data_IF_152328680027
#
_entry.id   IF_152328680027
#
_cell.length_a   1.000
_cell.length_b   1.000
_cell.length_c   1.000
_cell.angle_alpha   90.00
_cell.angle_beta   90.00
_cell.angle_gamma   90.00
#
_symmetry.space_group_name_H-M   'P 1'
#
loop_
_entity.id
_entity.type
_entity.pdbx_description
1 polymer ?
2 non-polymer ?
3 water ?
#
# COMPACT_ATOMS: atom_id res chain seq x y z
N UNK A 2 -25.90 23.51 -7.90
CA UNK A 2 -24.45 23.24 -7.72
C UNK A 2 -24.20 21.79 -7.31
N UNK A 3 -25.19 20.92 -7.54
CA UNK A 3 -25.06 19.52 -7.20
C UNK A 3 -23.95 18.86 -8.02
N UNK A 4 -22.76 18.78 -7.43
CA UNK A 4 -21.62 18.18 -8.11
C UNK A 4 -21.80 16.67 -8.23
N UNK A 5 -21.16 16.08 -9.24
CA UNK A 5 -21.21 14.64 -9.43
C UNK A 5 -19.78 14.17 -9.73
N UNK A 6 -19.47 12.94 -9.35
CA UNK A 6 -18.14 12.40 -9.53
C UNK A 6 -18.19 11.00 -10.14
N UNK A 7 -17.19 10.68 -10.96
CA UNK A 7 -17.07 9.36 -11.56
C UNK A 7 -16.01 8.65 -10.74
N UNK A 8 -16.39 7.57 -10.07
CA UNK A 8 -15.44 6.82 -9.26
C UNK A 8 -15.03 5.56 -9.97
N UNK A 9 -13.73 5.40 -10.17
CA UNK A 9 -13.21 4.23 -10.84
C UNK A 9 -12.54 3.28 -9.86
N UNK A 10 -13.05 2.06 -9.77
CA UNK A 10 -12.48 1.10 -8.85
C UNK A 10 -13.51 0.20 -8.20
N UNK A 11 -13.16 -1.07 -8.12
CA UNK A 11 -14.03 -2.07 -7.51
C UNK A 11 -13.21 -2.68 -6.39
N UNK A 12 -12.72 -1.84 -5.49
CA UNK A 12 -11.89 -2.36 -4.42
C UNK A 12 -12.20 -1.99 -2.99
N UNK A 13 -11.25 -2.36 -2.15
CA UNK A 13 -11.24 -2.16 -0.70
C UNK A 13 -11.59 -0.75 -0.25
N UNK A 14 -10.84 0.22 -0.76
CA UNK A 14 -10.99 1.61 -0.39
C UNK A 14 -12.21 2.36 -0.87
N UNK A 15 -12.85 1.88 -1.92
CA UNK A 15 -14.00 2.55 -2.50
C UNK A 15 -15.12 2.97 -1.53
N UNK A 16 -15.51 2.07 -0.63
CA UNK A 16 -16.60 2.35 0.31
C UNK A 16 -16.50 3.62 1.14
N UNK A 17 -15.42 3.78 1.93
CA UNK A 17 -15.31 5.01 2.73
C UNK A 17 -15.38 6.26 1.87
N UNK A 18 -14.74 6.20 0.71
CA UNK A 18 -14.74 7.34 -0.20
C UNK A 18 -16.18 7.62 -0.66
N UNK A 19 -16.88 6.55 -1.05
CA UNK A 19 -18.26 6.64 -1.51
C UNK A 19 -19.18 7.18 -0.43
N UNK A 20 -19.05 6.62 0.78
CA UNK A 20 -19.86 7.04 1.92
C UNK A 20 -19.69 8.52 2.21
N UNK A 21 -18.44 8.96 2.34
CA UNK A 21 -18.15 10.36 2.64
C UNK A 21 -18.69 11.33 1.60
N UNK A 22 -18.52 10.99 0.33
CA UNK A 22 -18.98 11.86 -0.74
C UNK A 22 -20.50 11.95 -0.81
N UNK A 23 -21.16 10.80 -0.82
CA UNK A 23 -22.62 10.79 -0.89
C UNK A 23 -23.24 11.42 0.34
N UNK A 24 -22.58 11.29 1.49
CA UNK A 24 -23.08 11.88 2.72
C UNK A 24 -22.99 13.39 2.65
N UNK A 25 -22.20 13.89 1.70
CA UNK A 25 -22.05 15.32 1.53
C UNK A 25 -22.97 15.87 0.44
N UNK A 26 -23.82 15.01 -0.11
CA UNK A 26 -24.73 15.46 -1.15
C UNK A 26 -24.13 15.35 -2.55
N UNK A 27 -22.93 14.80 -2.63
CA UNK A 27 -22.24 14.64 -3.90
C UNK A 27 -22.69 13.33 -4.55
N UNK A 28 -23.14 13.39 -5.79
CA UNK A 28 -23.57 12.19 -6.49
C UNK A 28 -22.35 11.47 -7.05
N UNK A 29 -22.35 10.15 -6.93
CA UNK A 29 -21.25 9.35 -7.42
C UNK A 29 -21.72 8.18 -8.28
N UNK A 30 -21.17 8.08 -9.48
CA UNK A 30 -21.48 6.95 -10.34
C UNK A 30 -20.25 6.06 -10.20
N UNK A 31 -20.48 4.86 -9.68
CA UNK A 31 -19.44 3.87 -9.46
C UNK A 31 -19.26 3.02 -10.70
N UNK A 32 -18.08 3.08 -11.29
CA UNK A 32 -17.80 2.34 -12.51
C UNK A 32 -16.79 1.22 -12.33
N UNK A 33 -17.18 0.03 -12.75
CA UNK A 33 -16.32 -1.14 -12.70
C UNK A 33 -16.45 -1.80 -14.07
N UNK A 34 -15.59 -2.76 -14.37
CA UNK A 34 -15.68 -3.43 -15.65
C UNK A 34 -17.06 -4.09 -15.74
N UNK A 35 -17.47 -4.67 -14.62
CA UNK A 35 -18.75 -5.37 -14.49
C UNK A 35 -19.81 -4.55 -13.78
N UNK A 36 -21.06 -4.68 -14.22
CA UNK A 36 -22.16 -3.96 -13.57
C UNK A 36 -22.36 -4.54 -12.17
N UNK A 37 -22.20 -5.86 -12.05
CA UNK A 37 -22.36 -6.53 -10.75
C UNK A 37 -21.42 -5.90 -9.74
N UNK A 38 -20.14 -5.87 -10.07
CA UNK A 38 -19.11 -5.29 -9.21
C UNK A 38 -19.54 -3.92 -8.73
N UNK A 39 -20.03 -3.11 -9.65
CA UNK A 39 -20.50 -1.77 -9.33
C UNK A 39 -21.76 -1.84 -8.48
N UNK A 40 -22.69 -2.71 -8.87
CA UNK A 40 -23.94 -2.89 -8.12
C UNK A 40 -23.61 -3.21 -6.66
N UNK A 41 -22.59 -4.04 -6.48
CA UNK A 41 -22.15 -4.44 -5.14
C UNK A 41 -21.74 -3.23 -4.31
N UNK A 42 -20.59 -2.66 -4.67
CA UNK A 42 -20.02 -1.51 -3.98
C UNK A 42 -20.91 -0.28 -3.95
N UNK A 43 -22.18 -0.42 -4.32
CA UNK A 43 -23.08 0.73 -4.35
C UNK A 43 -24.48 0.48 -3.82
N UNK A 44 -24.81 -0.79 -3.60
CA UNK A 44 -26.13 -1.16 -3.11
C UNK A 44 -26.52 -0.46 -1.81
N UNK A 45 -27.70 0.15 -1.81
CA UNK A 45 -28.18 0.85 -0.63
C UNK A 45 -27.56 2.20 -0.34
N UNK A 46 -26.61 2.62 -1.17
CA UNK A 46 -25.97 3.92 -0.95
C UNK A 46 -26.63 5.04 -1.72
N UNK A 47 -27.18 5.99 -0.98
CA UNK A 47 -27.87 7.15 -1.55
C UNK A 47 -26.97 7.90 -2.52
N UNK A 48 -27.60 8.57 -3.49
CA UNK A 48 -26.90 9.37 -4.48
C UNK A 48 -25.82 8.66 -5.29
N UNK A 49 -25.88 7.33 -5.36
CA UNK A 49 -24.88 6.60 -6.14
C UNK A 49 -25.55 5.88 -7.30
N UNK A 50 -24.77 5.64 -8.34
CA UNK A 50 -25.25 4.96 -9.54
C UNK A 50 -24.16 4.03 -10.05
N UNK A 51 -24.47 2.74 -10.24
CA UNK A 51 -23.45 1.83 -10.73
C UNK A 51 -23.53 1.66 -12.24
N UNK A 52 -22.38 1.46 -12.88
CA UNK A 52 -22.33 1.25 -14.32
C UNK A 52 -21.14 0.36 -14.69
N UNK A 53 -21.22 -0.18 -15.89
CA UNK A 53 -20.17 -1.02 -16.47
C UNK A 53 -19.46 -0.03 -17.37
N UNK A 54 -18.13 -0.05 -17.34
CA UNK A 54 -17.38 0.87 -18.17
C UNK A 54 -15.99 0.30 -18.45
N UNK A 55 -15.56 0.38 -19.71
CA UNK A 55 -14.24 -0.10 -20.09
C UNK A 55 -13.31 1.10 -20.13
N UNK A 56 -12.54 1.27 -19.05
CA UNK A 56 -11.61 2.38 -18.94
C UNK A 56 -10.57 2.46 -20.06
N UNK A 57 -10.25 1.33 -20.68
CA UNK A 57 -9.26 1.32 -21.76
C UNK A 57 -9.83 1.81 -23.10
N UNK A 58 -11.15 1.88 -23.18
CA UNK A 58 -11.83 2.35 -24.40
C UNK A 58 -11.85 3.88 -24.33
N UNK A 59 -10.88 4.51 -24.98
CA UNK A 59 -10.78 5.97 -24.98
C UNK A 59 -12.09 6.71 -25.27
N UNK A 60 -12.80 6.27 -26.31
CA UNK A 60 -14.05 6.92 -26.69
C UNK A 60 -15.10 6.77 -25.59
N UNK A 61 -15.19 5.57 -25.02
CA UNK A 61 -16.16 5.29 -23.96
C UNK A 61 -15.82 6.05 -22.68
N UNK A 62 -14.54 6.13 -22.35
CA UNK A 62 -14.11 6.83 -21.16
C UNK A 62 -14.45 8.32 -21.24
N UNK A 63 -14.11 8.96 -22.36
CA UNK A 63 -14.40 10.38 -22.55
C UNK A 63 -15.88 10.72 -22.38
N UNK A 64 -16.73 9.88 -22.97
CA UNK A 64 -18.18 10.11 -22.92
C UNK A 64 -18.67 10.15 -21.47
N UNK A 65 -18.20 9.21 -20.65
CA UNK A 65 -18.61 9.15 -19.26
C UNK A 65 -17.96 10.23 -18.39
N UNK A 66 -16.69 10.51 -18.63
CA UNK A 66 -15.98 11.54 -17.86
C UNK A 66 -16.66 12.90 -18.02
N UNK A 67 -17.09 13.21 -19.24
CA UNK A 67 -17.74 14.50 -19.52
C UNK A 67 -19.03 14.71 -18.73
N UNK A 68 -19.66 13.62 -18.29
CA UNK A 68 -20.90 13.75 -17.54
C UNK A 68 -20.72 14.10 -16.06
N UNK A 69 -19.46 14.18 -15.62
CA UNK A 69 -19.20 14.51 -14.21
C UNK A 69 -18.19 15.63 -14.07
N UNK A 70 -18.08 16.17 -12.86
CA UNK A 70 -17.16 17.27 -12.61
C UNK A 70 -15.76 16.83 -12.25
N UNK A 71 -15.61 15.58 -11.83
CA UNK A 71 -14.31 15.07 -11.43
C UNK A 71 -14.29 13.55 -11.48
N UNK A 72 -13.14 12.99 -11.84
CA UNK A 72 -12.98 11.54 -11.93
C UNK A 72 -12.01 11.10 -10.85
N UNK A 73 -12.39 10.06 -10.10
CA UNK A 73 -11.55 9.52 -9.03
C UNK A 73 -10.99 8.18 -9.50
N UNK A 74 -9.67 8.03 -9.47
CA UNK A 74 -9.07 6.78 -9.91
C UNK A 74 -8.44 6.03 -8.76
N UNK A 75 -9.12 4.99 -8.29
CA UNK A 75 -8.64 4.15 -7.20
C UNK A 75 -8.16 2.83 -7.80
N UNK A 76 -8.38 2.68 -9.10
CA UNK A 76 -8.00 1.48 -9.85
C UNK A 76 -6.48 1.39 -10.04
N UNK A 77 -6.01 0.42 -10.86
CA UNK A 77 -4.56 0.30 -11.07
C UNK A 77 -3.98 1.49 -11.84
N UNK A 80 -3.50 2.35 -15.51
CA UNK A 80 -4.53 3.13 -16.21
C UNK A 80 -4.48 4.61 -15.86
N UNK A 81 -3.59 5.00 -14.96
CA UNK A 81 -3.53 6.41 -14.55
C UNK A 81 -3.35 7.50 -15.62
N UNK A 82 -2.35 7.36 -16.46
CA UNK A 82 -2.10 8.36 -17.51
C UNK A 82 -3.29 8.44 -18.46
N UNK A 83 -3.85 7.28 -18.79
CA UNK A 83 -4.99 7.18 -19.69
C UNK A 83 -6.16 7.96 -19.12
N UNK A 84 -6.40 7.79 -17.82
CA UNK A 84 -7.49 8.48 -17.16
C UNK A 84 -7.24 9.97 -17.19
N UNK A 85 -5.99 10.38 -16.92
CA UNK A 85 -5.66 11.79 -16.94
C UNK A 85 -5.82 12.41 -18.32
N UNK A 86 -5.44 11.67 -19.37
CA UNK A 86 -5.58 12.19 -20.73
C UNK A 86 -7.05 12.44 -21.07
N UNK A 87 -7.94 11.55 -20.63
CA UNK A 87 -9.37 11.73 -20.88
C UNK A 87 -9.85 12.97 -20.13
N UNK A 88 -9.43 13.11 -18.88
CA UNK A 88 -9.81 14.25 -18.07
C UNK A 88 -9.31 15.55 -18.70
N UNK A 89 -8.16 15.47 -19.37
CA UNK A 89 -7.63 16.66 -20.03
C UNK A 89 -8.49 17.05 -21.24
N UNK A 90 -8.88 16.06 -22.04
CA UNK A 90 -9.70 16.32 -23.22
C UNK A 90 -11.06 16.89 -22.80
N UNK A 91 -11.65 16.29 -21.77
CA UNK A 91 -12.97 16.70 -21.26
C UNK A 91 -12.93 17.87 -20.30
N UNK A 92 -11.72 18.27 -19.89
CA UNK A 92 -11.52 19.38 -18.97
C UNK A 92 -12.15 19.15 -17.59
N UNK A 93 -12.04 17.94 -17.08
CA UNK A 93 -12.59 17.65 -15.76
C UNK A 93 -11.41 17.41 -14.81
N UNK A 94 -11.66 17.56 -13.52
CA UNK A 94 -10.60 17.38 -12.53
C UNK A 94 -10.34 15.91 -12.24
N UNK A 95 -9.24 15.63 -11.55
CA UNK A 95 -8.88 14.28 -11.22
C UNK A 95 -8.27 14.17 -9.81
N UNK A 96 -8.56 13.05 -9.14
CA UNK A 96 -8.01 12.77 -7.82
C UNK A 96 -7.60 11.29 -7.85
N UNK A 97 -6.38 11.00 -7.40
CA UNK A 97 -5.92 9.62 -7.35
C UNK A 97 -5.16 9.42 -6.06
N UNK A 98 -4.98 8.17 -5.66
CA UNK A 98 -4.23 7.86 -4.46
C UNK A 98 -2.90 7.24 -4.87
N UNK A 99 -2.46 7.49 -6.10
CA UNK A 99 -1.21 6.90 -6.55
C UNK A 99 -0.06 7.90 -6.67
N UNK A 100 1.15 7.39 -6.86
CA UNK A 100 2.31 8.26 -7.00
C UNK A 100 2.26 8.94 -8.35
N UNK A 101 2.87 10.12 -8.42
CA UNK A 101 2.95 10.85 -9.67
C UNK A 101 4.09 10.17 -10.41
N UNK A 102 3.76 9.55 -11.54
CA UNK A 102 4.73 8.84 -12.38
C UNK A 102 5.25 9.77 -13.46
N UNK A 103 6.29 9.35 -14.19
CA UNK A 103 6.84 10.19 -15.25
C UNK A 103 5.78 10.49 -16.31
N UNK A 104 4.94 9.52 -16.63
CA UNK A 104 3.91 9.74 -17.64
C UNK A 104 2.84 10.71 -17.14
N UNK A 105 2.57 10.68 -15.84
CA UNK A 105 1.57 11.59 -15.27
C UNK A 105 2.15 13.01 -15.26
N UNK A 106 3.41 13.16 -14.83
CA UNK A 106 4.05 14.48 -14.81
C UNK A 106 4.17 15.08 -16.21
N UNK A 107 4.34 14.21 -17.20
CA UNK A 107 4.47 14.66 -18.58
C UNK A 107 3.23 15.44 -19.02
N UNK A 108 2.10 15.15 -18.40
CA UNK A 108 0.83 15.80 -18.74
C UNK A 108 0.57 17.07 -17.92
N UNK A 109 1.53 17.43 -17.07
CA UNK A 109 1.36 18.61 -16.23
C UNK A 109 0.96 19.87 -17.01
N UNK A 110 1.73 20.21 -18.03
CA UNK A 110 1.45 21.40 -18.83
C UNK A 110 0.11 21.34 -19.55
N UNK A 111 -0.23 20.17 -20.09
CA UNK A 111 -1.50 19.98 -20.79
C UNK A 111 -2.66 20.12 -19.79
N UNK A 112 -2.45 19.64 -18.57
CA UNK A 112 -3.48 19.74 -17.54
C UNK A 112 -3.75 21.21 -17.23
N UNK A 113 -2.67 21.96 -17.06
CA UNK A 113 -2.77 23.39 -16.76
C UNK A 113 -3.46 24.17 -17.88
N UNK A 114 -3.22 23.77 -19.13
CA UNK A 114 -3.83 24.44 -20.26
C UNK A 114 -5.33 24.15 -20.34
N UNK A 115 -5.74 23.00 -19.83
CA UNK A 115 -7.14 22.61 -19.84
C UNK A 115 -7.82 23.17 -18.59
N UNK A 116 -7.02 23.80 -17.74
CA UNK A 116 -7.52 24.38 -16.51
C UNK A 116 -8.03 23.38 -15.49
N UNK A 117 -7.40 22.20 -15.40
CA UNK A 117 -7.85 21.21 -14.43
C UNK A 117 -6.84 20.89 -13.34
N UNK A 118 -7.33 20.33 -12.24
CA UNK A 118 -6.50 19.93 -11.12
C UNK A 118 -6.44 18.42 -11.13
N UNK A 119 -5.23 17.87 -11.00
CA UNK A 119 -5.03 16.43 -10.94
C UNK A 119 -4.32 16.22 -9.61
N UNK A 120 -5.08 15.92 -8.57
CA UNK A 120 -4.53 15.70 -7.22
C UNK A 120 -4.19 14.23 -6.99
N UNK A 121 -2.92 13.93 -6.81
CA UNK A 121 -2.47 12.55 -6.59
C UNK A 121 -1.84 12.37 -5.21
N UNK A 122 -1.41 11.15 -4.91
CA UNK A 122 -0.74 10.85 -3.64
C UNK A 122 -1.50 11.37 -2.41
N UNK A 123 -2.81 11.11 -2.38
CA UNK A 123 -3.62 11.55 -1.25
C UNK A 123 -4.43 10.40 -0.66
N UNK A 124 -3.70 9.33 -0.34
CA UNK A 124 -4.29 8.17 0.29
C UNK A 124 -3.66 8.16 1.67
N UNK A 125 -3.19 7.00 2.10
CA UNK A 125 -2.55 6.86 3.40
C UNK A 125 -1.03 7.05 3.23
N UNK A 126 -0.46 6.26 2.33
CA UNK A 126 0.98 6.33 2.06
C UNK A 126 1.13 5.87 0.61
N UNK A 127 1.31 6.80 -0.33
CA UNK A 127 1.39 8.26 -0.20
C UNK A 127 0.11 9.00 0.16
N UNK A 128 0.27 10.03 0.99
CA UNK A 128 -0.86 10.85 1.40
C UNK A 128 -0.65 11.40 2.80
N UNK A 129 -1.34 10.80 3.77
CA UNK A 129 -1.21 11.23 5.14
C UNK A 129 0.27 11.33 5.53
N UNK A 130 1.08 10.35 5.11
CA UNK A 130 2.49 10.40 5.47
C UNK A 130 3.16 11.70 5.01
N UNK A 131 2.84 12.15 3.79
CA UNK A 131 3.41 13.39 3.27
C UNK A 131 3.02 14.59 4.13
N UNK A 132 1.75 14.67 4.50
CA UNK A 132 1.27 15.80 5.29
C UNK A 132 2.04 15.98 6.59
N UNK A 133 2.25 14.90 7.33
CA UNK A 133 2.94 15.01 8.60
C UNK A 133 4.46 15.03 8.54
N UNK A 134 5.03 14.49 7.47
CA UNK A 134 6.49 14.53 7.32
C UNK A 134 6.85 15.99 7.05
N UNK A 135 6.09 16.63 6.18
CA UNK A 135 6.32 18.02 5.83
C UNK A 135 5.98 18.95 6.98
N UNK A 136 4.91 18.66 7.71
CA UNK A 136 4.53 19.52 8.85
C UNK A 136 5.69 19.60 9.85
N UNK A 137 6.25 18.44 10.18
CA UNK A 137 7.35 18.35 11.13
C UNK A 137 8.65 18.99 10.61
N UNK A 138 8.99 18.70 9.36
CA UNK A 138 10.21 19.26 8.79
C UNK A 138 10.16 20.78 8.83
N UNK A 139 9.01 21.35 8.48
CA UNK A 139 8.88 22.80 8.50
C UNK A 139 8.95 23.35 9.93
N UNK A 140 8.39 22.62 10.90
CA UNK A 140 8.45 23.08 12.28
C UNK A 140 9.93 23.15 12.67
N UNK A 141 10.66 22.06 12.42
CA UNK A 141 12.08 22.01 12.74
C UNK A 141 12.83 23.17 12.09
N UNK A 142 12.71 23.28 10.77
CA UNK A 142 13.37 24.35 10.03
C UNK A 142 13.00 25.72 10.57
N UNK A 143 11.72 25.91 10.92
CA UNK A 143 11.29 27.20 11.45
C UNK A 143 12.11 27.51 12.71
N UNK A 144 12.40 26.47 13.48
CA UNK A 144 13.17 26.62 14.71
C UNK A 144 14.67 26.69 14.41
N UNK A 145 15.03 26.70 13.13
CA UNK A 145 16.43 26.76 12.76
C UNK A 145 17.17 25.44 12.92
N UNK A 146 16.42 24.34 12.99
CA UNK A 146 17.03 23.03 13.15
C UNK A 146 17.40 22.37 11.84
N UNK A 147 18.17 21.29 11.92
CA UNK A 147 18.61 20.57 10.73
C UNK A 147 18.13 19.11 10.75
N UNK A 148 17.56 18.66 9.63
CA UNK A 148 17.11 17.28 9.52
C UNK A 148 18.29 16.45 8.99
N UNK A 149 19.00 15.78 9.89
CA UNK A 149 20.15 14.99 9.47
C UNK A 149 19.74 13.61 8.98
N UNK A 150 18.67 13.07 9.53
CA UNK A 150 18.16 11.78 9.07
C UNK A 150 16.65 11.84 9.06
N UNK A 151 16.05 11.31 8.00
CA UNK A 151 14.59 11.25 7.89
C UNK A 151 14.24 9.82 7.52
N UNK A 152 13.47 9.16 8.38
CA UNK A 152 13.04 7.80 8.10
C UNK A 152 11.52 7.76 8.19
N UNK A 153 10.90 6.99 7.32
CA UNK A 153 9.46 6.84 7.34
C UNK A 153 9.08 5.42 6.95
N UNK A 154 8.35 4.75 7.84
CA UNK A 154 7.90 3.39 7.60
C UNK A 154 6.41 3.27 7.84
N UNK A 155 5.76 2.46 7.01
CA UNK A 155 4.32 2.27 7.13
C UNK A 155 3.94 0.86 6.72
N UNK A 156 2.90 0.31 7.35
CA UNK A 156 2.48 -1.03 7.02
C UNK A 156 1.03 -1.35 7.37
N UNK A 157 0.33 -2.04 6.45
CA UNK A 157 -1.05 -2.46 6.67
C UNK A 157 -0.97 -3.93 7.04
N UNK A 158 -1.17 -4.23 8.31
CA UNK A 158 -1.02 -5.60 8.77
C UNK A 158 -2.17 -6.11 9.60
N UNK A 159 -2.13 -7.42 9.93
CA UNK A 159 -3.18 -8.02 10.74
C UNK A 159 -2.91 -7.49 12.14
N UNK A 160 -3.95 -7.26 12.94
CA UNK A 160 -3.68 -6.83 14.32
C UNK A 160 -2.89 -7.99 14.91
N UNK A 161 -2.03 -7.73 15.90
CA UNK A 161 -1.23 -8.80 16.51
C UNK A 161 -2.09 -10.00 16.88
N UNK A 162 -3.22 -9.72 17.52
CA UNK A 162 -4.22 -10.71 17.94
C UNK A 162 -4.47 -11.79 16.89
N UNK A 163 -4.60 -11.36 15.62
CA UNK A 163 -4.88 -12.27 14.53
C UNK A 163 -3.71 -12.39 13.56
N UNK A 164 -2.49 -12.33 14.06
CA UNK A 164 -1.31 -12.39 13.20
C UNK A 164 -0.63 -13.75 13.15
N UNK A 165 -1.19 -14.74 13.84
CA UNK A 165 -0.56 -16.05 13.88
C UNK A 165 -0.59 -16.94 12.64
N UNK A 166 0.12 -16.53 11.61
CA UNK A 166 0.27 -17.32 10.40
C UNK A 166 1.74 -17.17 10.00
N UNK A 167 2.25 -18.03 9.11
CA UNK A 167 3.65 -17.99 8.66
C UNK A 167 4.29 -16.64 8.32
N UNK A 168 3.50 -15.70 7.81
CA UNK A 168 4.05 -14.40 7.43
C UNK A 168 3.63 -13.25 8.34
N UNK A 169 2.76 -13.53 9.30
CA UNK A 169 2.27 -12.48 10.17
C UNK A 169 1.67 -11.45 9.23
N UNK A 170 1.02 -11.94 8.18
CA UNK A 170 0.43 -11.07 7.17
C UNK A 170 -0.85 -11.64 6.57
N UNK A 171 -1.79 -10.75 6.24
CA UNK A 171 -3.07 -11.13 5.65
C UNK A 171 -3.25 -10.34 4.36
N UNK A 172 -3.56 -11.03 3.27
CA UNK A 172 -3.74 -10.35 1.99
C UNK A 172 -5.13 -9.80 1.76
N UNK A 173 -5.19 -8.55 1.31
CA UNK A 173 -6.45 -7.88 1.00
C UNK A 173 -6.49 -7.88 -0.53
N UNK A 174 -5.32 -7.65 -1.11
CA UNK A 174 -5.17 -7.62 -2.57
C UNK A 174 -4.31 -8.82 -2.98
N UNK A 175 -4.25 -9.08 -4.28
CA UNK A 175 -3.50 -10.21 -4.81
C UNK A 175 -2.15 -10.44 -4.13
N UNK A 176 -1.96 -11.66 -3.65
CA UNK A 176 -0.72 -12.04 -2.98
C UNK A 176 0.40 -12.10 -4.02
N UNK A 177 0.03 -12.36 -5.27
CA UNK A 177 1.00 -12.43 -6.36
C UNK A 177 1.68 -11.07 -6.49
N UNK A 178 0.89 -10.01 -6.37
CA UNK A 178 1.43 -8.66 -6.47
C UNK A 178 2.39 -8.37 -5.33
N UNK A 179 1.96 -8.68 -4.12
CA UNK A 179 2.77 -8.47 -2.92
C UNK A 179 4.11 -9.18 -3.06
N UNK A 180 4.05 -10.47 -3.37
CA UNK A 180 5.25 -11.28 -3.51
C UNK A 180 6.20 -10.76 -4.59
N UNK A 181 5.66 -10.46 -5.77
CA UNK A 181 6.49 -9.97 -6.86
C UNK A 181 7.10 -8.61 -6.55
N UNK A 182 6.39 -7.80 -5.78
CA UNK A 182 6.87 -6.48 -5.43
C UNK A 182 8.20 -6.56 -4.65
N UNK A 183 8.41 -7.66 -3.95
CA UNK A 183 9.63 -7.84 -3.17
C UNK A 183 10.84 -7.96 -4.08
N UNK A 184 10.59 -7.98 -5.38
CA UNK A 184 11.67 -8.06 -6.37
C UNK A 184 12.13 -6.67 -6.77
N UNK A 185 11.29 -5.67 -6.50
CA UNK A 185 11.60 -4.29 -6.86
C UNK A 185 12.78 -3.72 -6.09
N UNK A 186 13.56 -2.89 -6.78
CA UNK A 186 14.72 -2.25 -6.19
C UNK A 186 14.25 -1.05 -5.39
N UNK A 187 14.93 -0.77 -4.28
CA UNK A 187 14.61 0.38 -3.45
C UNK A 187 15.85 1.25 -3.48
N UNK A 188 15.65 2.56 -3.63
CA UNK A 188 16.78 3.48 -3.67
C UNK A 188 16.58 4.54 -2.60
N UNK A 189 17.64 4.84 -1.85
CA UNK A 189 17.54 5.80 -0.77
C UNK A 189 18.89 6.42 -0.43
N UNK A 190 18.87 7.42 0.44
CA UNK A 190 20.12 8.05 0.86
C UNK A 190 20.65 7.47 2.16
N UNK A 191 21.92 7.11 2.16
CA UNK A 191 22.58 6.57 3.35
C UNK A 191 23.97 7.21 3.41
N UNK A 192 24.33 7.73 4.58
CA UNK A 192 25.61 8.40 4.76
C UNK A 192 25.85 9.38 3.61
N UNK A 193 24.80 10.11 3.26
CA UNK A 193 24.88 11.10 2.20
C UNK A 193 25.02 10.59 0.78
N UNK A 194 24.94 9.28 0.56
CA UNK A 194 25.07 8.76 -0.79
C UNK A 194 23.94 7.86 -1.24
N UNK A 195 23.60 7.96 -2.52
CA UNK A 195 22.54 7.14 -3.11
C UNK A 195 22.90 5.67 -2.95
N UNK A 196 21.96 4.89 -2.42
CA UNK A 196 22.16 3.48 -2.19
C UNK A 196 21.00 2.68 -2.81
N UNK A 197 21.33 1.56 -3.44
CA UNK A 197 20.31 0.70 -4.06
C UNK A 197 20.31 -0.66 -3.40
N UNK A 198 19.14 -1.24 -3.22
CA UNK A 198 19.01 -2.55 -2.61
C UNK A 198 17.82 -3.29 -3.22
N UNK A 199 18.02 -4.56 -3.52
CA UNK A 199 16.96 -5.38 -4.12
C UNK A 199 17.29 -6.86 -4.03
N UNK A 200 16.27 -7.69 -4.22
CA UNK A 200 16.47 -9.11 -4.17
C UNK A 200 16.58 -9.61 -2.75
N UNK A 201 17.14 -10.81 -2.54
CA UNK A 201 17.30 -11.38 -1.19
C UNK A 201 17.87 -10.32 -0.24
N UNK A 202 18.78 -9.53 -0.79
CA UNK A 202 19.45 -8.45 -0.07
C UNK A 202 18.41 -7.55 0.63
N UNK A 203 17.31 -7.25 -0.06
CA UNK A 203 16.28 -6.41 0.50
C UNK A 203 15.73 -7.01 1.79
N UNK A 204 15.40 -8.30 1.75
CA UNK A 204 14.86 -8.99 2.90
C UNK A 204 15.93 -9.34 3.94
N UNK A 205 17.17 -9.46 3.49
CA UNK A 205 18.27 -9.76 4.41
C UNK A 205 18.54 -8.52 5.25
N UNK A 206 18.11 -7.38 4.75
CA UNK A 206 18.30 -6.10 5.42
C UNK A 206 17.14 -5.73 6.34
N UNK A 207 16.03 -6.45 6.21
CA UNK A 207 14.85 -6.18 7.03
C UNK A 207 15.09 -6.58 8.50
N UNK A 208 15.67 -5.67 9.26
CA UNK A 208 16.00 -5.89 10.67
C UNK A 208 14.90 -5.42 11.63
N UNK A 209 14.91 -5.91 12.90
CA UNK A 209 13.90 -5.50 13.88
C UNK A 209 13.95 -3.97 14.00
N UNK A 210 12.78 -3.34 14.07
CA UNK A 210 12.70 -1.88 14.15
C UNK A 210 11.73 -1.48 15.26
N UNK A 211 12.28 -0.93 16.35
CA UNK A 211 11.47 -0.54 17.50
C UNK A 211 10.60 0.70 17.27
N UNK A 212 9.35 0.59 17.71
CA UNK A 212 8.38 1.67 17.60
C UNK A 212 7.69 1.79 18.95
N UNK A 213 6.88 0.79 19.30
CA UNK A 213 6.19 0.72 20.60
C UNK A 213 6.56 -0.63 21.21
N UNK A 214 6.62 -0.72 22.55
CA UNK A 214 6.99 -1.99 23.21
C UNK A 214 6.19 -3.22 22.77
N UNK A 215 4.87 -3.08 22.69
CA UNK A 215 4.05 -4.23 22.31
C UNK A 215 4.19 -4.86 20.94
N UNK A 216 4.72 -4.12 19.96
CA UNK A 216 4.86 -4.64 18.60
C UNK A 216 6.26 -5.13 18.26
N UNK A 217 6.33 -6.14 17.41
CA UNK A 217 7.60 -6.68 16.93
C UNK A 217 7.67 -6.45 15.41
N UNK A 218 8.07 -5.25 15.00
CA UNK A 218 8.17 -4.91 13.58
C UNK A 218 9.57 -5.11 13.03
N UNK A 219 9.64 -5.27 11.71
CA UNK A 219 10.92 -5.34 10.98
C UNK A 219 10.66 -4.27 9.92
N UNK A 220 11.71 -3.59 9.46
CA UNK A 220 11.54 -2.53 8.47
C UNK A 220 12.52 -2.65 7.30
N UNK A 221 12.06 -2.26 6.12
CA UNK A 221 12.93 -2.30 4.95
C UNK A 221 12.55 -1.19 3.96
N UNK A 222 13.54 -0.74 3.15
CA UNK A 222 13.33 0.32 2.15
C UNK A 222 12.31 -0.10 1.09
N UNK A 223 11.53 0.86 0.61
CA UNK A 223 10.54 0.58 -0.42
C UNK A 223 10.50 1.70 -1.45
N UNK A 224 10.53 1.33 -2.73
CA UNK A 224 10.49 2.28 -3.83
C UNK A 224 11.66 3.27 -3.84
N UNK A 225 11.42 4.43 -4.46
CA UNK A 225 12.45 5.45 -4.59
C UNK A 225 12.32 6.59 -3.57
N UNK A 226 13.28 6.67 -2.65
CA UNK A 226 13.28 7.71 -1.62
C UNK A 226 14.17 8.90 -1.99
N UNK A 227 15.06 8.71 -2.96
CA UNK A 227 15.97 9.77 -3.37
C UNK A 227 15.31 11.08 -3.80
N UNK A 228 14.17 11.01 -4.50
CA UNK A 228 13.52 12.24 -4.91
C UNK A 228 13.14 13.15 -3.75
N UNK A 229 13.03 12.57 -2.55
CA UNK A 229 12.62 13.35 -1.39
C UNK A 229 13.61 14.34 -0.81
N UNK A 230 14.88 14.25 -1.18
CA UNK A 230 15.85 15.22 -0.67
C UNK A 230 15.37 16.58 -1.17
N UNK A 231 14.78 16.57 -2.35
CA UNK A 231 14.26 17.78 -2.97
C UNK A 231 12.80 18.02 -2.58
N UNK A 232 11.97 16.99 -2.71
CA UNK A 232 10.55 17.11 -2.40
C UNK A 232 10.26 17.65 -1.01
N UNK A 233 10.93 17.12 0.01
CA UNK A 233 10.72 17.58 1.38
C UNK A 233 11.70 18.69 1.77
N UNK A 234 12.51 19.11 0.80
CA UNK A 234 13.49 20.17 1.02
C UNK A 234 14.36 19.93 2.26
N UNK A 235 15.07 18.82 2.25
CA UNK A 235 15.95 18.49 3.36
C UNK A 235 17.33 18.19 2.80
N UNK A 236 17.96 19.20 2.19
CA UNK A 236 19.30 19.14 1.58
C UNK A 236 20.36 18.71 2.59
N UNK A 237 20.12 19.07 3.85
CA UNK A 237 21.07 18.74 4.93
C UNK A 237 20.98 17.29 5.41
N UNK A 238 20.01 16.54 4.90
CA UNK A 238 19.84 15.15 5.31
C UNK A 238 20.85 14.20 4.68
N UNK A 239 21.50 13.39 5.52
CA UNK A 239 22.48 12.42 5.05
C UNK A 239 21.80 11.08 4.82
N UNK A 240 20.73 10.84 5.59
CA UNK A 240 19.99 9.59 5.49
C UNK A 240 18.50 9.88 5.25
N UNK A 241 18.00 9.40 4.12
CA UNK A 241 16.58 9.58 3.76
C UNK A 241 16.08 8.24 3.29
N UNK A 242 15.10 7.69 3.99
CA UNK A 242 14.56 6.39 3.67
C UNK A 242 13.06 6.26 3.95
N UNK A 243 12.32 5.82 2.93
CA UNK A 243 10.89 5.57 3.09
C UNK A 243 10.73 4.07 2.83
N UNK A 244 10.03 3.37 3.70
CA UNK A 244 9.87 1.94 3.51
C UNK A 244 8.61 1.37 4.12
N UNK A 245 8.61 0.06 4.31
CA UNK A 245 7.44 -0.61 4.85
C UNK A 245 7.73 -1.44 6.10
N UNK A 246 6.65 -1.67 6.86
CA UNK A 246 6.74 -2.44 8.08
C UNK A 246 6.09 -3.81 7.87
N UNK A 247 6.70 -4.83 8.49
CA UNK A 247 6.18 -6.19 8.48
C UNK A 247 6.45 -6.67 9.92
N UNK A 248 5.96 -7.84 10.28
CA UNK A 248 6.19 -8.37 11.61
C UNK A 248 7.40 -9.30 11.59
N UNK A 249 7.92 -9.60 12.77
CA UNK A 249 9.07 -10.50 12.91
C UNK A 249 8.77 -11.83 12.20
N UNK A 250 9.78 -12.41 11.56
CA UNK A 250 9.58 -13.67 10.87
C UNK A 250 9.22 -13.56 9.40
N UNK A 251 8.66 -12.42 8.98
CA UNK A 251 8.28 -12.24 7.57
C UNK A 251 9.48 -12.41 6.63
N UNK A 252 10.60 -11.72 6.90
CA UNK A 252 11.77 -11.84 6.04
C UNK A 252 12.25 -13.28 5.85
N UNK A 253 12.19 -14.05 6.93
CA UNK A 253 12.65 -15.44 6.91
C UNK A 253 11.75 -16.42 6.18
N UNK A 254 10.44 -16.26 6.28
CA UNK A 254 9.55 -17.20 5.59
C UNK A 254 9.57 -16.91 4.10
N UNK A 255 9.72 -15.63 3.74
CA UNK A 255 9.78 -15.23 2.35
C UNK A 255 11.03 -15.87 1.72
N UNK A 256 12.15 -15.81 2.42
CA UNK A 256 13.38 -16.38 1.87
C UNK A 256 13.27 -17.88 1.62
N UNK A 257 12.66 -18.61 2.56
CA UNK A 257 12.51 -20.05 2.39
C UNK A 257 11.65 -20.34 1.15
N UNK A 258 10.61 -19.55 0.96
CA UNK A 258 9.73 -19.74 -0.19
C UNK A 258 10.53 -19.52 -1.47
N UNK A 259 11.48 -18.59 -1.41
CA UNK A 259 12.32 -18.30 -2.55
C UNK A 259 13.24 -19.45 -2.83
N UNK A 260 14.07 -19.81 -1.85
CA UNK A 260 15.03 -20.89 -2.02
C UNK A 260 14.37 -22.21 -2.40
N UNK A 261 13.13 -22.41 -1.96
CA UNK A 261 12.42 -23.64 -2.30
C UNK A 261 11.91 -23.55 -3.74
N UNK A 262 11.97 -22.35 -4.30
CA UNK A 262 11.55 -22.14 -5.67
C UNK A 262 10.05 -21.93 -5.87
N UNK A 263 9.31 -21.78 -4.78
CA UNK A 263 7.86 -21.58 -4.88
C UNK A 263 7.48 -20.26 -5.55
N UNK A 264 8.44 -19.35 -5.69
CA UNK A 264 8.14 -18.07 -6.30
C UNK A 264 8.49 -18.03 -7.78
N UNK A 265 8.74 -19.20 -8.37
CA UNK A 265 9.08 -19.28 -9.78
C UNK A 265 7.88 -18.92 -10.65
N UNK A 266 8.13 -18.08 -11.65
CA UNK A 266 7.09 -17.63 -12.57
C UNK A 266 6.88 -18.67 -13.66
N UNK A 267 7.82 -19.61 -13.76
CA UNK A 267 7.77 -20.66 -14.78
C UNK A 267 6.52 -21.54 -14.67
N UNK A 268 5.88 -21.76 -15.81
CA UNK A 268 4.70 -22.61 -15.86
C UNK A 268 5.16 -24.05 -16.07
N UNK A 269 4.60 -24.96 -15.27
CA UNK A 269 4.95 -26.37 -15.38
C UNK A 269 3.79 -27.18 -15.94
N UNK A 270 4.08 -28.13 -16.83
CA UNK A 270 3.04 -28.96 -17.41
C UNK A 270 2.34 -29.82 -16.37
N UNK A 271 3.03 -30.08 -15.26
CA UNK A 271 2.48 -30.89 -14.19
C UNK A 271 1.60 -30.11 -13.21
N UNK A 272 1.48 -28.81 -13.43
CA UNK A 272 0.67 -27.97 -12.56
C UNK A 272 -0.58 -27.47 -13.28
N UNK A 273 -1.11 -28.30 -14.18
CA UNK A 273 -2.30 -27.94 -14.95
C UNK A 273 -3.59 -28.53 -14.39
N UNK A 274 -3.49 -29.59 -13.60
CA UNK A 274 -4.68 -30.22 -13.03
C UNK A 274 -4.61 -30.29 -11.50
N UNK A 275 -5.77 -30.35 -10.87
CA UNK A 275 -5.88 -30.40 -9.41
C UNK A 275 -5.18 -31.60 -8.77
N UNK A 276 -3.86 -31.56 -8.74
CA UNK A 276 -3.06 -32.63 -8.15
C UNK A 276 -2.84 -32.33 -6.67
N UNK A 277 -2.79 -33.37 -5.82
CA UNK A 277 -2.58 -33.15 -4.38
C UNK A 277 -1.36 -32.27 -4.14
N UNK A 278 -1.40 -31.46 -3.09
CA UNK A 278 -0.29 -30.59 -2.77
C UNK A 278 1.04 -31.34 -2.63
N UNK A 279 0.99 -32.56 -2.11
CA UNK A 279 2.19 -33.38 -1.94
C UNK A 279 3.06 -33.33 -3.20
N UNK A 280 2.58 -33.99 -4.25
CA UNK A 280 3.29 -34.06 -5.52
C UNK A 280 3.79 -32.72 -6.00
N UNK A 281 2.92 -31.72 -5.96
CA UNK A 281 3.29 -30.39 -6.41
C UNK A 281 4.60 -29.97 -5.77
N UNK A 282 4.59 -29.85 -4.45
CA UNK A 282 5.78 -29.45 -3.70
C UNK A 282 6.97 -30.37 -3.94
N UNK A 283 6.74 -31.68 -3.88
CA UNK A 283 7.83 -32.62 -4.09
C UNK A 283 8.46 -32.39 -5.45
N UNK A 284 7.62 -32.04 -6.43
CA UNK A 284 8.10 -31.77 -7.78
C UNK A 284 8.80 -30.42 -7.81
N UNK A 285 8.10 -29.40 -7.34
CA UNK A 285 8.66 -28.05 -7.30
C UNK A 285 9.94 -27.98 -6.50
N UNK A 286 9.98 -28.71 -5.39
CA UNK A 286 11.13 -28.71 -4.49
C UNK A 286 12.30 -29.59 -4.92
N UNK A 287 11.99 -30.69 -5.61
CA UNK A 287 12.99 -31.66 -6.06
C UNK A 287 13.18 -32.66 -4.92
N UNK A 288 12.08 -33.25 -4.48
CA UNK A 288 12.09 -34.23 -3.40
C UNK A 288 12.06 -35.66 -3.93
N UNK A 289 12.71 -36.56 -3.20
CA UNK A 289 12.78 -37.96 -3.56
C UNK A 289 11.39 -38.60 -3.54
N UNK A 290 10.49 -38.00 -2.77
CA UNK A 290 9.12 -38.52 -2.67
C UNK A 290 8.16 -37.41 -2.25
N UNK A 291 6.89 -37.76 -2.08
CA UNK A 291 5.88 -36.80 -1.67
C UNK A 291 5.63 -36.92 -0.18
N UNK A 292 6.51 -37.63 0.51
CA UNK A 292 6.41 -37.81 1.95
C UNK A 292 6.98 -36.59 2.68
N UNK A 293 6.39 -36.26 3.82
CA UNK A 293 6.87 -35.11 4.60
C UNK A 293 8.36 -35.22 4.83
N UNK A 294 8.80 -36.39 5.28
CA UNK A 294 10.21 -36.64 5.54
C UNK A 294 11.10 -36.12 4.42
N UNK A 295 10.97 -36.75 3.26
CA UNK A 295 11.76 -36.38 2.08
C UNK A 295 11.66 -34.91 1.69
N UNK A 296 10.44 -34.43 1.49
CA UNK A 296 10.26 -33.04 1.11
C UNK A 296 10.91 -32.13 2.17
N UNK A 297 10.63 -32.41 3.44
CA UNK A 297 11.19 -31.61 4.52
C UNK A 297 12.71 -31.71 4.58
N UNK A 298 13.24 -32.92 4.39
CA UNK A 298 14.69 -33.10 4.42
C UNK A 298 15.34 -32.34 3.29
N UNK A 299 14.69 -32.31 2.13
CA UNK A 299 15.24 -31.59 0.99
C UNK A 299 15.18 -30.09 1.26
N UNK A 300 14.06 -29.63 1.79
CA UNK A 300 13.87 -28.22 2.09
C UNK A 300 14.94 -27.69 3.05
N UNK A 301 15.09 -28.37 4.18
CA UNK A 301 16.06 -27.94 5.19
C UNK A 301 17.50 -28.11 4.75
N UNK A 302 17.86 -29.31 4.32
CA UNK A 302 19.22 -29.59 3.88
C UNK A 302 19.75 -28.56 2.89
N UNK A 303 18.85 -27.95 2.14
CA UNK A 303 19.24 -26.96 1.14
C UNK A 303 19.13 -25.51 1.63
N UNK A 304 18.15 -25.25 2.49
CA UNK A 304 17.93 -23.91 3.03
C UNK A 304 18.65 -23.70 4.35
N UNK A 305 19.11 -22.47 4.58
CA UNK A 305 19.82 -22.13 5.81
C UNK A 305 18.92 -21.33 6.75
N UNK A 306 18.99 -21.63 8.04
CA UNK A 306 18.17 -20.94 9.03
C UNK A 306 19.00 -20.30 10.15
N UNK A 307 18.32 -19.53 11.01
CA UNK A 307 18.97 -18.86 12.13
C UNK A 307 19.20 -19.84 13.27
N UNK A 308 18.28 -20.79 13.43
CA UNK A 308 18.40 -21.78 14.48
C UNK A 308 17.53 -23.01 14.22
N UNK A 309 17.67 -24.01 15.07
CA UNK A 309 16.89 -25.23 14.94
C UNK A 309 15.42 -24.88 15.17
N UNK A 310 15.18 -24.01 16.14
CA UNK A 310 13.84 -23.59 16.48
C UNK A 310 13.18 -22.82 15.34
N UNK A 311 13.92 -21.89 14.74
CA UNK A 311 13.36 -21.13 13.63
C UNK A 311 13.01 -22.10 12.52
N UNK A 312 13.94 -23.01 12.26
CA UNK A 312 13.77 -24.04 11.23
C UNK A 312 12.50 -24.82 11.54
N UNK A 313 12.40 -25.30 12.77
CA UNK A 313 11.24 -26.07 13.22
C UNK A 313 9.96 -25.27 13.00
N UNK A 314 10.04 -23.99 13.32
CA UNK A 314 8.89 -23.09 13.20
C UNK A 314 8.51 -22.87 11.74
N UNK A 315 9.50 -22.54 10.92
CA UNK A 315 9.26 -22.32 9.50
C UNK A 315 8.72 -23.58 8.82
N UNK A 316 9.23 -24.74 9.20
CA UNK A 316 8.74 -25.98 8.60
C UNK A 316 7.28 -26.19 8.96
N UNK A 317 6.94 -25.99 10.23
CA UNK A 317 5.56 -26.16 10.67
C UNK A 317 4.67 -25.16 9.94
N UNK A 318 5.24 -24.00 9.63
CA UNK A 318 4.50 -22.97 8.92
C UNK A 318 4.14 -23.44 7.52
N UNK A 319 5.11 -24.09 6.87
CA UNK A 319 4.91 -24.62 5.54
C UNK A 319 3.83 -25.69 5.57
N UNK A 320 3.90 -26.55 6.58
CA UNK A 320 2.93 -27.61 6.74
C UNK A 320 1.55 -26.99 6.95
N UNK A 321 1.52 -25.92 7.74
CA UNK A 321 0.28 -25.20 8.04
C UNK A 321 -0.37 -24.74 6.74
N UNK A 322 0.44 -24.34 5.77
CA UNK A 322 -0.07 -23.89 4.49
C UNK A 322 -0.81 -25.04 3.81
N UNK A 323 -0.39 -26.26 4.13
CA UNK A 323 -1.02 -27.44 3.56
C UNK A 323 -0.28 -27.96 2.35
N UNK A 324 0.93 -27.48 2.11
CA UNK A 324 1.69 -27.91 0.95
C UNK A 324 2.27 -29.31 1.06
N UNK A 325 2.07 -29.96 2.20
CA UNK A 325 2.57 -31.32 2.41
C UNK A 325 1.38 -32.28 2.55
N UNK A 326 0.17 -31.78 2.32
CA UNK A 326 -1.03 -32.59 2.49
C UNK A 326 -1.63 -33.25 1.25
N UNK A 327 -2.76 -33.91 1.48
CA UNK A 327 -3.52 -34.59 0.43
C UNK A 327 -4.50 -33.58 -0.16
N UNK A 328 -4.38 -32.33 0.28
CA UNK A 328 -5.26 -31.28 -0.20
C UNK A 328 -4.95 -31.01 -1.67
N UNK A 329 -5.97 -31.15 -2.51
CA UNK A 329 -5.79 -30.90 -3.92
C UNK A 329 -5.49 -29.41 -4.11
N UNK A 330 -4.66 -29.11 -5.10
CA UNK A 330 -4.27 -27.73 -5.39
C UNK A 330 -5.30 -27.03 -6.25
N UNK A 331 -5.24 -25.69 -6.25
CA UNK A 331 -6.10 -24.87 -7.08
C UNK A 331 -5.15 -24.59 -8.25
N UNK A 332 -5.11 -25.50 -9.24
CA UNK A 332 -4.28 -25.46 -10.45
C UNK A 332 -4.16 -24.13 -11.18
N UNK A 333 -2.94 -23.59 -11.20
CA UNK A 333 -2.68 -22.31 -11.86
C UNK A 333 -1.43 -22.34 -12.73
N UNK A 334 -0.95 -23.53 -13.05
CA UNK A 334 0.22 -23.67 -13.90
C UNK A 334 1.54 -23.18 -13.32
N UNK A 335 1.52 -22.05 -12.61
CA UNK A 335 2.72 -21.50 -12.01
C UNK A 335 2.87 -21.92 -10.56
N UNK A 336 4.11 -22.08 -10.11
CA UNK A 336 4.37 -22.45 -8.73
C UNK A 336 3.83 -21.30 -7.87
N UNK A 337 4.21 -20.08 -8.26
CA UNK A 337 3.80 -18.87 -7.56
C UNK A 337 2.29 -18.72 -7.57
N UNK A 338 1.69 -18.82 -8.76
CA UNK A 338 0.25 -18.68 -8.92
C UNK A 338 -0.50 -19.72 -8.10
N UNK A 339 -0.08 -20.97 -8.21
CA UNK A 339 -0.72 -22.05 -7.47
C UNK A 339 -0.62 -21.79 -5.97
N UNK A 340 0.58 -21.46 -5.51
CA UNK A 340 0.81 -21.16 -4.10
C UNK A 340 -0.10 -20.01 -3.67
N UNK A 341 -0.10 -18.94 -4.47
CA UNK A 341 -0.92 -17.77 -4.18
C UNK A 341 -2.40 -18.07 -3.96
N UNK A 342 -2.94 -19.00 -4.74
CA UNK A 342 -4.35 -19.36 -4.60
C UNK A 342 -4.60 -19.85 -3.18
N UNK A 343 -3.70 -20.72 -2.71
CA UNK A 343 -3.80 -21.26 -1.36
C UNK A 343 -3.51 -20.16 -0.35
N UNK A 344 -2.54 -19.29 -0.68
CA UNK A 344 -2.20 -18.19 0.22
C UNK A 344 -3.46 -17.36 0.40
N UNK A 345 -4.09 -17.00 -0.72
CA UNK A 345 -5.31 -16.21 -0.69
C UNK A 345 -6.29 -16.83 0.29
N UNK A 346 -6.56 -18.12 0.09
CA UNK A 346 -7.51 -18.84 0.93
C UNK A 346 -7.12 -18.93 2.41
N UNK A 347 -5.85 -19.25 2.67
CA UNK A 347 -5.38 -19.40 4.04
C UNK A 347 -5.03 -18.11 4.80
N UNK A 348 -4.67 -17.05 4.07
CA UNK A 348 -4.28 -15.81 4.73
C UNK A 348 -5.10 -14.57 4.40
N UNK A 349 -6.39 -14.61 4.72
CA UNK A 349 -7.30 -13.47 4.49
C UNK A 349 -7.88 -13.06 5.82
N UNK A 350 -8.40 -11.85 5.90
CA UNK A 350 -9.02 -11.38 7.14
C UNK A 350 -10.38 -12.05 7.22
N UNK A 351 -10.66 -12.69 8.35
CA UNK A 351 -11.94 -13.37 8.54
C UNK A 351 -12.81 -12.65 9.56
N UNK A 352 -14.10 -12.99 9.57
CA UNK A 352 -15.06 -12.35 10.48
C UNK A 352 -14.51 -12.16 11.89
N UNK A 353 -14.77 -10.97 12.44
CA UNK A 353 -14.31 -10.67 13.79
C UNK A 353 -12.86 -10.23 13.88
N UNK A 354 -12.07 -10.51 12.84
CA UNK A 354 -10.66 -10.11 12.85
C UNK A 354 -10.51 -8.62 12.60
N UNK A 355 -9.42 -8.05 13.14
CA UNK A 355 -9.14 -6.63 12.99
C UNK A 355 -7.89 -6.32 12.18
N UNK A 356 -7.94 -5.16 11.55
CA UNK A 356 -6.88 -4.63 10.72
C UNK A 356 -5.95 -3.74 11.57
N UNK A 357 -4.75 -3.46 11.07
CA UNK A 357 -3.83 -2.59 11.79
C UNK A 357 -2.92 -1.76 10.87
N UNK A 358 -2.94 -0.45 11.07
CA UNK A 358 -2.08 0.41 10.29
C UNK A 358 -1.11 1.11 11.23
N UNK A 359 0.18 0.99 10.93
CA UNK A 359 1.24 1.64 11.70
C UNK A 359 2.02 2.51 10.75
N UNK A 360 2.06 3.81 11.04
CA UNK A 360 2.81 4.74 10.20
C UNK A 360 3.69 5.57 11.12
N UNK A 361 5.00 5.57 10.88
CA UNK A 361 5.87 6.39 11.71
C UNK A 361 7.06 7.02 11.04
N UNK A 362 7.11 8.35 11.15
CA UNK A 362 8.22 9.15 10.62
C UNK A 362 9.19 9.29 11.78
N UNK A 363 10.48 9.32 11.48
CA UNK A 363 11.50 9.50 12.52
C UNK A 363 12.51 10.53 12.02
N UNK A 364 12.80 11.53 12.84
CA UNK A 364 13.73 12.60 12.47
C UNK A 364 14.86 12.78 13.49
N UNK A 365 16.11 12.54 13.08
CA UNK A 365 17.23 12.78 14.00
C UNK A 365 17.60 14.22 13.67
N UNK A 366 17.44 15.09 14.67
CA UNK A 366 17.65 16.51 14.50
C UNK A 366 18.84 17.12 15.24
N UNK A 367 19.44 18.13 14.60
CA UNK A 367 20.54 18.87 15.22
C UNK A 367 19.91 20.24 15.44
N UNK A 368 19.65 20.57 16.69
CA UNK A 368 19.02 21.83 17.04
C UNK A 368 19.89 23.07 16.88
N UNK A 369 19.22 24.22 16.86
CA UNK A 369 19.88 25.51 16.72
C UNK A 369 20.98 25.67 17.76
N UNK A 370 20.72 25.16 18.97
CA UNK A 370 21.70 25.25 20.05
C UNK A 370 22.82 24.23 19.89
N UNK A 371 22.86 23.57 18.74
CA UNK A 371 23.90 22.57 18.51
C UNK A 371 23.52 21.22 19.08
N UNK A 372 22.63 21.20 20.07
CA UNK A 372 22.18 19.96 20.69
C UNK A 372 21.53 19.07 19.66
N UNK A 373 21.20 17.85 20.05
CA UNK A 373 20.57 16.91 19.14
C UNK A 373 19.35 16.30 19.77
N UNK A 374 18.46 15.76 18.93
CA UNK A 374 17.25 15.12 19.40
C UNK A 374 16.65 14.26 18.31
N UNK A 375 15.85 13.28 18.74
CA UNK A 375 15.17 12.39 17.82
C UNK A 375 13.67 12.57 18.09
N UNK A 376 12.94 12.85 17.03
CA UNK A 376 11.50 13.07 17.13
C UNK A 376 10.75 12.11 16.21
N UNK A 377 9.56 11.71 16.62
CA UNK A 377 8.75 10.82 15.79
C UNK A 377 7.38 11.44 15.56
N UNK A 378 6.72 10.99 14.51
CA UNK A 378 5.37 11.42 14.16
C UNK A 378 4.72 10.08 13.84
N UNK A 379 3.77 9.67 14.67
CA UNK A 379 3.16 8.37 14.51
C UNK A 379 1.64 8.34 14.40
N UNK A 380 1.15 7.28 13.78
CA UNK A 380 -0.27 7.01 13.61
C UNK A 380 -0.41 5.48 13.69
N UNK A 381 -1.20 5.02 14.64
CA UNK A 381 -1.43 3.59 14.81
C UNK A 381 -2.93 3.41 14.96
N UNK A 382 -3.55 2.70 14.04
CA UNK A 382 -4.99 2.51 14.08
C UNK A 382 -5.44 1.11 13.71
N UNK A 383 -6.43 0.61 14.45
CA UNK A 383 -7.00 -0.71 14.22
C UNK A 383 -8.30 -0.56 13.44
N UNK A 384 -8.59 -1.54 12.59
CA UNK A 384 -9.83 -1.49 11.84
C UNK A 384 -10.97 -2.11 12.62
N UNK A 385 -12.17 -2.00 12.09
CA UNK A 385 -13.34 -2.57 12.74
C UNK A 385 -13.36 -4.05 12.36
N UNK A 386 -13.88 -4.89 13.26
CA UNK A 386 -13.93 -6.34 12.99
C UNK A 386 -14.60 -6.62 11.65
N UNK A 387 -14.07 -7.60 10.92
CA UNK A 387 -14.67 -7.96 9.65
C UNK A 387 -16.10 -8.37 9.99
N UNK A 388 -17.04 -8.06 9.11
CA UNK A 388 -18.42 -8.43 9.36
C UNK A 388 -19.19 -7.49 10.28
N UNK A 389 -18.50 -6.53 10.89
CA UNK A 389 -19.16 -5.59 11.77
C UNK A 389 -19.76 -4.44 10.96
N UNK A 390 -19.38 -4.36 9.68
CA UNK A 390 -19.89 -3.30 8.83
C UNK A 390 -19.06 -2.02 8.88
N UNK A 391 -18.17 -1.90 9.87
CA UNK A 391 -17.33 -0.73 9.98
C UNK A 391 -16.18 -0.77 8.99
N UNK A 392 -15.31 0.24 9.00
CA UNK A 392 -14.18 0.27 8.07
C UNK A 392 -12.92 -0.36 8.63
N UNK A 393 -12.11 -0.95 7.73
CA UNK A 393 -10.84 -1.51 8.16
C UNK A 393 -9.96 -0.27 8.28
N UNK A 394 -8.83 -0.37 8.97
CA UNK A 394 -7.98 0.79 9.14
C UNK A 394 -7.44 1.25 7.79
N UNK A 395 -7.06 0.30 6.94
CA UNK A 395 -6.52 0.63 5.63
C UNK A 395 -7.55 1.34 4.75
N UNK A 396 -8.77 0.82 4.73
CA UNK A 396 -9.83 1.42 3.93
C UNK A 396 -10.10 2.85 4.37
N UNK A 397 -10.20 3.05 5.68
CA UNK A 397 -10.47 4.38 6.20
C UNK A 397 -9.35 5.39 5.91
N UNK A 398 -8.12 5.00 6.22
CA UNK A 398 -6.98 5.88 6.03
C UNK A 398 -6.58 6.18 4.58
N UNK A 399 -7.06 5.37 3.64
CA UNK A 399 -6.78 5.62 2.23
C UNK A 399 -7.99 6.36 1.66
N UNK A 400 -9.18 5.80 1.93
CA UNK A 400 -10.42 6.35 1.40
C UNK A 400 -10.89 7.70 1.90
N UNK A 401 -10.71 7.99 3.18
CA UNK A 401 -11.15 9.27 3.70
C UNK A 401 -10.28 10.43 3.18
N UNK A 402 -8.95 10.30 3.23
CA UNK A 402 -8.12 11.40 2.72
C UNK A 402 -8.47 11.71 1.26
N UNK A 403 -8.72 10.66 0.51
CA UNK A 403 -9.07 10.79 -0.91
C UNK A 403 -10.39 11.56 -1.05
N UNK A 404 -11.39 11.19 -0.25
CA UNK A 404 -12.70 11.85 -0.28
C UNK A 404 -12.58 13.32 0.09
N UNK A 405 -11.75 13.61 1.09
CA UNK A 405 -11.55 14.99 1.48
C UNK A 405 -10.94 15.79 0.33
N UNK A 406 -9.92 15.24 -0.32
CA UNK A 406 -9.27 15.93 -1.43
C UNK A 406 -10.30 16.21 -2.53
N UNK A 407 -11.15 15.21 -2.81
CA UNK A 407 -12.18 15.37 -3.82
C UNK A 407 -13.08 16.56 -3.49
N UNK A 408 -13.48 16.66 -2.23
CA UNK A 408 -14.35 17.76 -1.83
C UNK A 408 -13.65 19.12 -1.97
N UNK A 409 -12.35 19.14 -1.70
CA UNK A 409 -11.59 20.38 -1.78
C UNK A 409 -11.36 20.83 -3.21
N UNK A 410 -11.17 19.89 -4.14
CA UNK A 410 -10.97 20.27 -5.52
C UNK A 410 -12.31 20.75 -6.08
N UNK A 411 -13.40 20.12 -5.65
CA UNK A 411 -14.74 20.52 -6.11
C UNK A 411 -15.21 21.88 -5.59
N UNK A 412 -14.81 22.25 -4.37
CA UNK A 412 -15.25 23.54 -3.84
C UNK A 412 -14.21 24.65 -3.95
N UNK A 413 -13.03 24.30 -4.47
CA UNK A 413 -12.01 25.31 -4.65
C UNK A 413 -10.94 25.43 -3.58
N UNK A 414 -11.06 24.64 -2.53
CA UNK A 414 -10.07 24.70 -1.45
C UNK A 414 -8.70 24.38 -2.03
N UNK A 415 -8.66 23.42 -2.96
CA UNK A 415 -7.42 23.07 -3.67
C UNK A 415 -7.68 23.60 -5.08
N UNK A 416 -7.03 24.69 -5.44
CA UNK A 416 -7.26 25.29 -6.75
C UNK A 416 -6.08 25.31 -7.70
N UNK A 417 -4.91 24.86 -7.27
CA UNK A 417 -3.76 24.84 -8.16
C UNK A 417 -4.07 23.89 -9.31
N UNK A 418 -3.75 24.30 -10.54
CA UNK A 418 -4.01 23.47 -11.70
C UNK A 418 -2.74 22.67 -12.03
N UNK A 419 -2.91 21.56 -12.75
CA UNK A 419 -1.76 20.74 -13.11
C UNK A 419 -1.75 19.41 -12.40
N UNK A 420 -0.60 18.74 -12.40
CA UNK A 420 -0.45 17.44 -11.76
C UNK A 420 0.19 17.69 -10.40
N UNK A 421 -0.58 17.48 -9.34
CA UNK A 421 -0.10 17.76 -8.00
C UNK A 421 0.02 16.60 -7.03
N UNK A 422 0.67 16.89 -5.92
CA UNK A 422 0.85 15.97 -4.81
C UNK A 422 0.79 16.87 -3.57
N UNK A 423 0.49 16.31 -2.39
CA UNK A 423 0.41 17.13 -1.18
C UNK A 423 1.83 17.48 -0.75
N UNK A 424 2.45 18.41 -1.45
CA UNK A 424 3.84 18.78 -1.19
C UNK A 424 4.11 20.14 -0.56
N UNK A 425 3.09 20.80 0.00
CA UNK A 425 3.29 22.11 0.61
C UNK A 425 2.10 22.48 1.51
N UNK A 426 2.32 23.44 2.41
CA UNK A 426 1.28 23.82 3.35
C UNK A 426 0.02 24.42 2.74
N UNK A 427 0.14 25.02 1.56
CA UNK A 427 -1.03 25.61 0.89
C UNK A 427 -2.08 24.53 0.68
N UNK A 428 -1.61 23.34 0.32
CA UNK A 428 -2.46 22.19 0.07
C UNK A 428 -2.63 21.32 1.32
N UNK A 429 -1.52 21.09 2.01
CA UNK A 429 -1.52 20.23 3.18
C UNK A 429 -2.27 20.69 4.43
N UNK A 430 -2.21 21.97 4.76
CA UNK A 430 -2.89 22.45 5.97
C UNK A 430 -4.40 22.22 5.94
N UNK A 431 -5.08 22.65 4.88
CA UNK A 431 -6.53 22.41 4.89
C UNK A 431 -6.82 20.92 5.02
N UNK A 432 -6.05 20.11 4.30
CA UNK A 432 -6.23 18.66 4.35
C UNK A 432 -6.06 18.07 5.75
N UNK A 433 -5.01 18.49 6.46
CA UNK A 433 -4.77 17.98 7.81
C UNK A 433 -5.84 18.44 8.80
N UNK A 434 -6.28 19.70 8.67
CA UNK A 434 -7.29 20.23 9.56
C UNK A 434 -8.62 19.49 9.45
N UNK A 435 -9.09 19.24 8.23
CA UNK A 435 -10.34 18.51 8.03
C UNK A 435 -10.23 17.07 8.51
N UNK A 436 -9.12 16.41 8.17
CA UNK A 436 -8.92 15.02 8.57
C UNK A 436 -8.90 14.86 10.09
N UNK A 437 -8.22 15.78 10.77
CA UNK A 437 -8.15 15.70 12.22
C UNK A 437 -9.41 16.18 12.94
N UNK A 438 -9.89 17.37 12.58
CA UNK A 438 -11.09 17.92 13.23
C UNK A 438 -12.38 17.16 12.94
N UNK A 439 -12.55 16.70 11.72
CA UNK A 439 -13.77 15.97 11.38
C UNK A 439 -13.70 14.46 11.50
N UNK A 440 -12.53 13.87 11.26
CA UNK A 440 -12.43 12.42 11.36
C UNK A 440 -11.46 11.91 12.41
N UNK A 441 -10.79 12.81 13.10
CA UNK A 441 -9.86 12.39 14.13
C UNK A 441 -8.66 11.66 13.56
N UNK A 442 -8.35 11.92 12.29
CA UNK A 442 -7.22 11.29 11.62
C UNK A 442 -6.01 12.21 11.68
N UNK A 443 -4.93 11.75 12.30
CA UNK A 443 -3.72 12.56 12.45
C UNK A 443 -2.52 11.78 12.98
N UNK A 444 -1.34 12.37 12.87
CA UNK A 444 -0.10 11.78 13.40
C UNK A 444 0.30 12.62 14.62
N UNK A 445 0.70 11.96 15.70
CA UNK A 445 1.10 12.66 16.91
C UNK A 445 2.63 12.68 17.09
N UNK A 446 3.17 13.82 17.49
CA UNK A 446 4.62 13.99 17.68
C UNK A 446 5.13 13.65 19.08
N UNK A 447 6.36 13.18 19.15
CA UNK A 447 7.02 12.80 20.40
C UNK A 447 8.54 12.81 20.22
N UNK A 448 9.26 13.16 21.28
CA UNK A 448 10.72 13.20 21.23
C UNK A 448 11.37 12.03 21.97
N UNK A 449 12.62 11.76 21.63
CA UNK A 449 13.43 10.72 22.28
C UNK A 449 14.88 11.19 22.18
N UNK A 450 15.81 10.25 22.33
CA UNK A 450 17.24 10.58 22.27
C UNK A 450 17.76 11.18 23.57
X LIG B 1 1.83 -2.09 2.67
X LIG B 1 1.87 -2.46 4.09
X LIG B 1 2.12 -0.65 2.53
X LIG B 1 2.84 -2.87 1.91
X LIG B 1 0.48 -2.36 2.12
X LIG C 1 -14.40 -5.43 -11.86
X LIG C 1 -13.27 -6.26 -12.34
X LIG C 1 -15.58 -5.63 -12.73
X LIG C 1 -14.73 -5.84 -10.48
X LIG C 1 -14.01 -4.02 -11.87
X LIG D 1 1.14 5.31 -15.93
X LIG D 1 2.60 5.52 -16.07
X LIG D 1 0.58 4.90 -17.23
X LIG D 1 0.88 4.27 -14.92
X LIG D 1 0.50 6.56 -15.49
#
# INVERSE_FOLDING_TARGET
MATKSVLMLGSGFVTRPTLDVLTDSGIKVTVACRTLESAKKLSAGVQHSTPISLDVNDDAALDAEVAKHDLVISLIPYTFHATVIKSAIRQKKHVVTTSYVSPAMMELDQAAKDAGITVMNEIGLDPGIDHLYAIKTIEEVHAAGGKIKTFLSYCGGLPAPESSDNPLGYKFSWSSRGVLLALRNAASFYKDGKVTNVAGPELMATAKPYFIYPGFAFVAYPNRDSTPYKERYQIPEADNIVRGTLRYQGFPQFIKVLVDIGFLSDEEQPFLKEAIPWKEATQKIVKASSASEQDIVSTIVSNATFESTEEQKRIVAGLKWLGIFSDKKITPRGNALDTLCATLEEKMQFEEGERDLVMLQHKFEIENKDGSRETRTSSLCEYGAPIGSGGYSAMAKLVGVPCAVAVKFVLDGTISDRGVLAPMNSKINDPLMKELKEKYGIECKEKVVA
SO4 S O1 O2 O3 O4
SO4 S O1 O2 O3 O4
SO4 S O1 O2 O3 O4
#
